data_IF_983828378957
#
_entry.id   IF_983828378957
#
_cell.length_a   1.000
_cell.length_b   1.000
_cell.length_c   1.000
_cell.angle_alpha   90.00
_cell.angle_beta   90.00
_cell.angle_gamma   90.00
#
_symmetry.space_group_name_H-M   'P 1'
#
loop_
_entity.id
_entity.type
_entity.pdbx_description
1 polymer ?
#
# COMPACT_ATOMS: atom_id res chain seq x y z
N UNK A 1 1.44 7.52 14.24
CA UNK A 1 1.67 7.84 13.22
C UNK A 1 1.30 9.13 12.10
N UNK A 2 1.86 10.07 11.20
CA UNK A 2 1.72 10.50 9.96
C UNK A 2 0.00 10.04 9.13
N UNK A 3 -1.05 10.83 9.43
CA UNK A 3 -2.17 10.71 8.44
C UNK A 3 -1.38 9.83 7.38
N UNK A 4 -1.89 8.38 7.10
CA UNK A 4 -1.45 7.35 6.41
C UNK A 4 -1.88 8.17 4.68
N UNK A 5 -3.00 8.64 4.49
CA UNK A 5 -3.50 9.57 3.65
C UNK A 5 -3.56 11.01 3.91
N UNK A 6 -2.71 11.38 3.10
CA UNK A 6 -2.57 13.06 3.55
C UNK A 6 -3.83 13.31 1.86
N UNK A 7 -4.84 14.04 2.74
CA UNK A 7 -6.08 14.71 2.23
C UNK A 7 -6.99 13.43 2.49
N UNK A 8 -6.54 12.15 3.27
CA UNK A 8 -7.83 10.94 3.16
C UNK A 8 -8.56 11.20 4.32
N UNK A 9 -7.51 11.21 5.69
CA UNK A 9 -8.37 11.40 7.14
C UNK A 9 -7.79 12.75 7.90
N UNK A 10 -6.82 13.55 7.08
CA UNK A 10 -6.16 14.72 7.71
C UNK A 10 -6.11 15.62 6.84
N UNK A 11 -4.98 16.46 6.85
CA UNK A 11 -4.53 17.70 6.08
C UNK A 11 -3.26 17.00 4.99
N UNK A 12 -3.22 17.87 3.87
CA UNK A 12 -2.19 17.10 3.36
C UNK A 12 -0.39 17.12 3.77
N UNK A 13 -0.27 15.99 4.39
CA UNK A 13 1.28 15.78 4.62
C UNK A 13 2.32 15.37 3.69
N UNK A 14 3.09 15.59 3.49
CA UNK A 14 4.68 14.53 2.74
C UNK A 14 4.54 12.90 3.50
N UNK A 15 4.10 12.26 3.00
CA UNK A 15 4.48 10.54 2.78
C UNK A 15 5.89 10.79 2.72
N UNK A 16 6.41 9.42 2.80
CA UNK A 16 7.84 9.01 2.55
C UNK A 16 9.03 9.86 3.45
N UNK A 17 8.98 10.35 4.06
CA UNK A 17 9.74 11.53 4.71
C UNK A 17 9.86 11.98 6.37
N UNK A 18 11.06 11.59 6.97
CA UNK A 18 10.29 11.51 8.45
C UNK A 18 10.22 10.51 9.18
N UNK A 19 10.03 10.05 10.90
CA UNK A 19 9.80 8.96 11.49
C UNK A 19 8.59 8.98 11.40
N UNK A 20 8.03 7.53 11.57
CA UNK A 20 7.06 7.01 11.80
C UNK A 20 6.87 5.61 12.75
N UNK A 21 5.99 5.87 13.61
CA UNK A 21 5.78 5.20 14.95
C UNK A 21 4.95 3.53 14.44
N UNK A 22 5.28 2.35 14.16
CA UNK A 22 4.68 1.55 13.69
C UNK A 22 4.33 0.29 14.67
N UNK A 23 2.97 -0.30 15.37
CA UNK A 23 2.99 -1.21 16.20
C UNK A 23 3.56 -2.43 15.29
N UNK A 24 4.67 -3.18 15.79
CA UNK A 24 5.01 -4.92 15.31
C UNK A 24 4.04 -5.69 15.36
N UNK A 25 3.80 -6.36 14.81
CA UNK A 25 2.80 -7.31 14.63
C UNK A 25 1.92 -6.99 14.65
N UNK A 26 0.92 -6.22 14.47
CA UNK A 26 -0.21 -5.55 14.99
C UNK A 26 -1.20 -5.11 13.71
N UNK A 27 -2.54 -5.33 13.45
CA UNK A 27 -3.13 -4.70 12.83
C UNK A 27 -4.54 -4.13 13.15
N UNK A 28 -4.96 -3.36 12.58
CA UNK A 28 -6.01 -2.87 12.65
C UNK A 28 -7.60 -3.97 11.28
N UNK A 29 -8.29 -4.51 11.42
CA UNK A 29 -9.37 -5.11 11.08
C UNK A 29 -10.28 -4.37 11.18
N UNK A 30 -11.37 -4.31 9.96
CA UNK A 30 -12.66 -3.77 9.94
C UNK A 30 -13.79 -5.01 9.45
N UNK A 31 -14.22 -4.64 10.36
CA UNK A 31 -15.36 -6.04 10.14
C UNK A 31 -16.90 -5.53 9.92
N UNK A 32 -17.50 -5.84 8.93
CA UNK A 32 -19.03 -5.34 8.60
C UNK A 32 -19.68 -6.31 8.30
N UNK A 33 -20.65 -5.73 7.81
CA UNK A 33 -22.10 -6.79 7.20
C UNK A 33 -21.51 -7.40 5.89
N UNK A 34 -21.68 -8.26 5.55
CA UNK A 34 -20.98 -8.92 4.41
C UNK A 34 -22.38 -8.79 3.33
N UNK A 35 -21.95 -8.38 2.17
CA UNK A 35 -22.44 -7.97 0.67
C UNK A 35 -22.21 -9.41 -0.10
N UNK A 36 -22.89 -10.44 0.14
CA UNK A 36 -23.33 -11.35 -0.41
C UNK A 36 -22.71 -11.56 -2.04
N UNK A 37 -22.20 -13.17 -2.48
CA UNK A 37 -22.15 -13.15 -3.81
C UNK A 37 -20.59 -13.72 -3.82
N UNK A 38 -19.44 -13.36 -3.52
CA UNK A 38 -18.21 -13.61 -3.30
C UNK A 38 -17.54 -13.93 -1.83
N UNK A 39 -16.68 -14.73 -2.55
CA UNK A 39 -15.39 -14.73 -1.37
C UNK A 39 -14.80 -14.07 -1.29
N UNK A 40 -15.38 -12.95 0.24
CA UNK A 40 -15.15 -11.83 0.18
C UNK A 40 -14.48 -11.89 2.00
N UNK A 41 -12.94 -11.66 1.61
CA UNK A 41 -12.18 -11.34 2.95
C UNK A 41 -12.23 -12.03 4.17
N UNK A 42 -12.59 -13.40 4.32
CA UNK A 42 -12.91 -14.19 5.20
C UNK A 42 -11.62 -14.46 5.70
N UNK A 43 -11.18 -14.47 6.87
CA UNK A 43 -10.01 -14.54 7.56
C UNK A 43 -10.18 -15.53 8.80
N UNK A 44 -9.51 -16.68 8.82
CA UNK A 44 -9.58 -17.32 9.85
C UNK A 44 -8.65 -16.90 10.97
N UNK A 45 -9.64 -17.09 11.95
CA UNK A 45 -8.74 -16.27 12.95
C UNK A 45 -8.87 -17.34 14.62
N UNK A 46 -8.97 -18.39 14.04
CA UNK A 46 -8.92 -19.45 15.10
C UNK A 46 -8.88 -20.62 14.47
N UNK A 47 -8.34 -22.21 15.30
CA UNK A 47 -8.34 -23.54 14.64
C UNK A 47 -6.77 -23.77 13.45
N UNK A 48 -6.79 -24.69 13.17
CA UNK A 48 -6.12 -24.66 11.72
C UNK A 48 -5.84 -24.01 11.08
N UNK A 49 -6.54 -22.89 10.21
CA UNK A 49 -6.72 -22.11 9.35
C UNK A 49 -6.10 -20.75 9.79
N UNK A 50 -6.11 -20.48 11.08
CA UNK A 50 -4.85 -19.45 11.70
C UNK A 50 -3.48 -19.81 10.76
N UNK A 51 -3.24 -20.95 10.85
CA UNK A 51 -1.80 -21.01 10.67
C UNK A 51 -1.55 -20.61 9.19
N UNK A 52 -2.45 -20.32 8.30
CA UNK A 52 -1.55 -20.21 7.08
C UNK A 52 -2.37 -18.44 6.64
N UNK A 53 -2.41 -18.08 7.68
CA UNK A 53 -3.19 -16.17 7.11
C UNK A 53 -2.09 -15.77 8.16
N UNK A 54 -1.32 -14.86 7.46
CA UNK A 54 -0.58 -13.99 8.16
C UNK A 54 -1.30 -13.04 9.65
N UNK A 55 -2.55 -12.51 9.14
CA UNK A 55 -3.18 -12.03 9.83
C UNK A 55 -3.87 -12.59 11.64
N UNK A 56 -3.94 -14.41 11.28
CA UNK A 56 -3.95 -14.52 12.22
C UNK A 56 -3.10 -15.02 13.26
N UNK A 57 -1.88 -14.17 12.88
CA UNK A 57 -0.74 -14.42 13.73
C UNK A 57 -0.10 -13.02 14.31
N UNK A 58 -1.33 -12.02 13.95
CA UNK A 58 -0.87 -10.74 15.06
C UNK A 58 -1.76 -10.46 15.81
N UNK A 59 -1.39 -9.31 16.46
CA UNK A 59 -2.31 -9.06 17.69
C UNK A 59 -3.31 -7.98 16.67
N UNK A 60 -4.47 -8.38 16.42
CA UNK A 60 -5.78 -7.43 15.28
C UNK A 60 -6.23 -6.62 16.52
N UNK A 61 -6.68 -5.37 15.97
CA UNK A 61 -7.49 -4.35 16.86
C UNK A 61 -8.80 -4.62 15.79
N UNK A 62 -10.07 -5.05 16.32
CA UNK A 62 -10.84 -5.30 15.41
C UNK A 62 -12.12 -4.50 15.79
N UNK A 63 -12.68 -3.70 14.42
CA UNK A 63 -13.36 -2.49 14.96
C UNK A 63 -14.36 -3.00 13.80
N UNK A 64 -15.44 -3.53 14.64
CA UNK A 64 -17.20 -4.01 14.30
C UNK A 64 -18.15 -2.89 13.53
N UNK A 65 -18.10 -2.62 13.02
CA UNK A 65 -18.72 -1.26 12.17
C UNK A 65 -19.50 -1.91 10.76
N UNK A 66 -20.70 -1.27 10.78
CA UNK A 66 -21.87 -1.17 9.77
C UNK A 66 -22.13 0.18 9.37
N UNK A 67 -22.65 0.63 8.25
CA UNK A 67 -23.18 1.73 8.29
C UNK A 67 -24.69 2.13 8.44
N UNK A 68 -24.98 2.78 8.39
CA UNK A 68 -26.68 3.67 9.08
C UNK A 68 -27.34 3.04 8.09
N UNK A 69 -26.62 3.46 6.91
CA UNK A 69 -26.84 3.36 5.48
C UNK A 69 -27.28 2.30 4.50
N UNK A 70 -28.40 1.52 3.89
CA UNK A 70 -28.36 0.54 2.99
C UNK A 70 -28.10 0.92 1.99
N UNK A 71 -26.62 0.83 1.35
CA UNK A 71 -26.24 0.82 0.32
C UNK A 71 -27.03 0.13 -1.10
N UNK A 72 -27.03 0.39 -1.76
CA UNK A 72 -27.75 -0.58 -3.37
C UNK A 72 -25.93 -0.99 -3.55
N UNK A 73 -26.03 -2.08 -4.60
CA UNK A 73 -24.58 -2.51 -5.19
C UNK A 73 -23.75 -1.97 -5.51
N UNK A 74 -24.33 -0.93 -6.51
CA UNK A 74 -23.31 0.22 -7.46
C UNK A 74 -22.48 1.33 -6.11
N UNK A 75 -22.96 1.44 -5.04
CA UNK A 75 -22.99 1.60 -3.96
C UNK A 75 -22.09 1.69 -3.04
N UNK A 76 -21.55 0.21 -3.23
CA UNK A 76 -20.75 -0.53 -2.47
C UNK A 76 -18.90 0.21 -2.22
N UNK A 77 -18.28 1.18 -3.35
CA UNK A 77 -17.57 2.01 -3.03
C UNK A 77 -17.47 2.50 -1.96
N UNK A 78 -19.13 3.69 -2.10
CA UNK A 78 -19.24 4.76 -0.54
C UNK A 78 -19.33 3.81 0.64
N UNK A 79 -19.65 2.76 0.96
CA UNK A 79 -19.49 1.88 1.91
C UNK A 79 -17.95 1.24 2.49
N UNK A 80 -17.39 1.33 0.93
CA UNK A 80 -16.31 0.69 1.76
C UNK A 80 -15.35 1.68 1.81
N UNK A 81 -15.37 3.01 1.40
CA UNK A 81 -14.71 4.69 1.93
C UNK A 81 -14.91 4.84 3.28
N UNK A 82 -16.08 4.16 3.60
CA UNK A 82 -16.64 5.18 5.01
C UNK A 82 -16.11 3.94 6.28
N UNK A 83 -16.09 2.66 6.15
CA UNK A 83 -15.43 1.73 6.54
C UNK A 83 -13.65 1.57 6.63
N UNK A 84 -13.20 1.95 5.34
CA UNK A 84 -11.99 1.89 4.98
C UNK A 84 -11.59 3.84 6.18
N UNK A 85 -11.97 4.79 6.13
CA UNK A 85 -11.92 5.83 6.77
C UNK A 85 -12.16 5.49 8.13
N UNK A 86 -12.80 4.74 9.16
CA UNK A 86 -12.97 4.50 10.10
C UNK A 86 -11.48 3.61 10.74
N UNK A 87 -11.33 2.32 9.66
CA UNK A 87 -10.03 1.77 10.13
C UNK A 87 -9.13 2.80 10.28
N UNK A 88 -8.97 3.47 9.17
CA UNK A 88 -7.39 4.34 9.24
C UNK A 88 -7.51 5.19 10.67
N UNK A 89 -8.64 5.89 11.15
CA UNK A 89 -8.95 6.58 12.17
C UNK A 89 -8.35 6.01 13.21
N UNK A 90 -8.99 4.70 13.29
CA UNK A 90 -8.70 3.81 14.55
C UNK A 90 -7.35 3.83 14.74
N UNK A 91 -6.77 3.66 13.50
CA UNK A 91 -5.17 3.31 13.44
C UNK A 91 -4.31 4.21 13.81
N UNK A 92 -5.02 5.29 13.44
CA UNK A 92 -3.95 6.71 13.81
C UNK A 92 -4.34 6.74 15.41
N UNK A 93 -5.62 6.76 15.89
CA UNK A 93 -5.90 7.14 16.84
C UNK A 93 -4.83 5.96 18.13
N UNK A 94 -4.77 4.68 17.80
CA UNK A 94 -3.99 3.89 18.46
C UNK A 94 -2.38 3.84 18.58
N UNK A 95 -1.60 4.84 17.49
CA UNK A 95 -0.68 5.21 17.17
C UNK A 95 -0.45 6.17 17.58
N UNK A 96 -1.24 7.46 17.84
CA UNK A 96 -1.20 8.65 19.06
C UNK A 96 -1.18 8.17 20.37
N UNK A 97 -1.47 7.21 20.48
CA UNK A 97 -1.62 6.88 21.92
C UNK A 97 -0.01 5.75 22.08
N UNK A 98 0.97 5.37 21.54
CA UNK A 98 1.83 5.20 21.76
C UNK A 98 3.48 6.27 21.02
N UNK A 99 2.89 7.65 20.76
CA UNK A 99 3.96 8.35 19.96
C UNK A 99 4.84 8.74 20.88
N UNK A 100 4.43 8.65 22.41
CA UNK A 100 5.69 9.46 23.58
C UNK A 100 6.74 7.59 23.97
N UNK A 101 6.06 6.54 23.92
CA UNK A 101 6.92 6.05 23.90
C UNK A 101 8.35 5.78 23.29
N UNK A 102 9.64 5.47 23.56
CA UNK A 102 10.80 4.96 23.19
C UNK A 102 10.14 3.95 22.24
N UNK A 103 10.59 3.61 21.22
CA UNK A 103 10.91 2.40 20.56
C UNK A 103 11.64 1.46 20.76
N UNK A 104 11.28 0.11 20.70
CA UNK A 104 11.97 -1.24 21.09
C UNK A 104 12.82 -1.63 20.03
N UNK A 105 12.58 -1.46 18.31
CA UNK A 105 13.20 -1.22 17.36
C UNK A 105 13.00 0.01 16.35
N UNK A 106 13.86 0.45 15.82
CA UNK A 106 14.21 0.94 14.63
C UNK A 106 14.39 0.48 13.89
N UNK A 107 13.58 0.45 12.70
CA UNK A 107 14.17 0.32 11.06
C UNK A 107 14.38 1.44 10.27
N UNK A 108 15.59 1.62 9.78
CA UNK A 108 15.47 2.86 8.80
C UNK A 108 15.69 2.59 7.30
N UNK A 109 14.86 3.30 6.53
CA UNK A 109 15.03 3.03 5.24
C UNK A 109 15.03 4.68 4.69
N UNK A 110 16.44 4.21 4.62
CA UNK A 110 16.50 5.81 3.53
C UNK A 110 17.66 5.45 2.51
N UNK A 111 17.23 6.02 1.32
CA UNK A 111 16.90 6.13 -0.30
C UNK A 111 17.33 8.22 -0.54
N UNK A 112 18.40 8.44 -1.19
CA UNK A 112 18.74 9.16 -1.39
C UNK A 112 18.00 9.85 -2.74
N UNK A 113 17.57 10.90 -2.92
CA UNK A 113 16.92 11.29 -4.36
C UNK A 113 17.73 10.61 -5.47
N UNK A 114 17.28 10.47 -6.52
CA UNK A 114 18.14 9.68 -7.84
C UNK A 114 18.98 10.93 -8.13
N UNK A 115 18.77 12.22 -8.15
CA UNK A 115 19.72 13.42 -8.21
C UNK A 115 20.81 13.72 -7.69
N UNK A 116 20.86 12.53 -6.39
CA UNK A 116 21.83 13.25 -4.82
C UNK A 116 22.53 11.76 -4.85
N UNK A 117 22.47 10.89 -5.58
CA UNK A 117 23.35 9.62 -5.55
C UNK A 117 24.65 9.89 -5.71
N UNK A 118 25.57 9.14 -4.92
CA UNK A 118 27.00 9.51 -5.39
C UNK A 118 27.44 8.38 -6.12
N UNK A 119 28.85 8.69 -6.69
CA UNK A 119 29.37 8.05 -7.60
C UNK A 119 29.47 6.47 -7.42
N UNK A 120 29.93 6.07 -6.39
CA UNK A 120 29.67 4.83 -5.73
C UNK A 120 28.98 3.83 -6.02
N UNK A 121 27.99 4.42 -5.96
CA UNK A 121 26.32 3.16 -5.80
C UNK A 121 26.05 3.23 -7.73
N UNK A 122 26.63 4.74 -8.32
CA UNK A 122 26.38 4.34 -10.14
C UNK A 122 27.20 3.33 -10.47
N UNK A 123 28.48 2.65 -10.56
CA UNK A 123 28.73 1.33 -10.63
C UNK A 123 28.43 -0.13 -10.79
N UNK A 124 26.81 0.22 -9.65
CA UNK A 124 25.69 -1.16 -9.37
C UNK A 124 25.07 -1.64 -10.39
N UNK A 125 24.59 -2.31 -10.84
CA UNK A 125 22.89 -2.76 -11.60
C UNK A 125 22.23 -2.05 -11.53
N UNK A 126 21.45 -0.54 -11.85
CA UNK A 126 20.96 -0.21 -11.59
C UNK A 126 19.22 -0.41 -11.62
N UNK A 127 18.26 -0.97 -10.66
CA UNK A 127 17.06 -1.36 -10.55
C UNK A 127 15.72 -0.29 -9.83
N UNK A 128 15.17 -0.86 -11.14
CA UNK A 128 13.34 0.01 -10.34
C UNK A 128 12.39 -1.33 -10.20
N UNK A 129 11.61 -1.10 -9.03
CA UNK A 129 10.67 -1.81 -8.59
C UNK A 129 9.29 -1.12 -9.50
N UNK A 130 8.80 -2.08 -9.95
CA UNK A 130 7.31 -1.96 -10.87
C UNK A 130 6.33 -2.54 -9.91
N UNK A 131 5.65 -1.28 -9.23
CA UNK A 131 4.55 -1.89 -8.88
C UNK A 131 3.04 -1.75 -9.11
N UNK A 132 2.47 -2.96 -10.00
CA UNK A 132 0.92 -2.90 -10.53
C UNK A 132 -0.52 -3.09 -9.35
N UNK A 133 -0.67 -2.11 -8.54
CA UNK A 133 -1.77 -2.04 -7.97
C UNK A 133 -2.99 -2.93 -8.73
N UNK A 134 -3.88 -3.33 -8.17
CA UNK A 134 -5.38 -3.59 -8.94
C UNK A 134 -6.10 -2.50 -8.87
N UNK A 135 -6.55 -2.27 -10.46
CA UNK A 135 -7.33 -1.23 -10.95
C UNK A 135 -8.16 -1.69 -12.05
N UNK A 136 -8.86 -2.78 -11.82
CA UNK A 136 -9.55 -3.48 -12.83
C UNK A 136 -11.38 -3.35 -12.91
N UNK A 137 -11.92 -2.67 -11.37
CA UNK A 137 -13.10 -2.80 -11.52
C UNK A 137 -13.51 -1.30 -11.43
N UNK A 138 -14.25 -0.85 -12.54
CA UNK A 138 -14.31 0.62 -12.64
C UNK A 138 -15.96 1.17 -12.05
N UNK A 139 -16.51 -0.01 -12.43
CA UNK A 139 -18.45 0.62 -12.04
C UNK A 139 -18.49 -0.71 -10.56
N UNK A 140 -17.56 -0.81 -10.06
CA UNK A 140 -17.48 -1.63 -8.63
C UNK A 140 -17.06 -1.20 -7.53
N UNK A 141 -16.10 -0.22 -7.89
CA UNK A 141 -14.89 0.72 -7.20
C UNK A 141 -14.32 0.32 -6.26
N UNK A 142 -13.66 -1.08 -6.56
CA UNK A 142 -12.84 -1.74 -5.52
C UNK A 142 -11.35 -1.85 -6.07
N UNK A 143 -10.85 -0.26 -6.70
CA UNK A 143 -9.75 -0.25 -7.23
C UNK A 143 -8.61 0.25 -6.06
N UNK A 144 -7.54 -0.04 -6.24
CA UNK A 144 -6.60 0.30 -5.12
C UNK A 144 -6.44 2.18 -5.26
N UNK A 145 -6.27 2.88 -4.34
CA UNK A 145 -6.01 4.04 -4.46
C UNK A 145 -4.55 4.84 -3.71
N UNK A 146 -4.19 5.83 -4.91
CA UNK A 146 -2.79 6.12 -4.48
C UNK A 146 -2.98 7.52 -3.95
N UNK A 147 -2.45 8.12 -2.78
CA UNK A 147 -2.80 9.02 -2.04
C UNK A 147 -4.39 9.58 -2.49
N UNK A 148 -5.38 8.63 -2.06
CA UNK A 148 -6.91 8.79 -2.34
C UNK A 148 -7.38 8.91 -3.32
N UNK A 149 -6.61 8.79 -4.87
CA UNK A 149 -7.12 9.06 -6.22
C UNK A 149 -7.18 7.34 -6.50
N UNK A 150 -8.23 7.00 -7.06
CA UNK A 150 -8.44 6.17 -7.98
C UNK A 150 -7.17 5.65 -8.88
N UNK A 151 -6.33 4.66 -8.46
CA UNK A 151 -5.64 4.22 -9.54
C UNK A 151 -5.91 3.97 -11.30
N UNK A 152 -6.78 3.49 -11.40
CA UNK A 152 -7.53 3.21 -12.63
C UNK A 152 -7.26 4.47 -13.71
N UNK A 153 -7.76 5.55 -13.09
CA UNK A 153 -7.50 7.20 -14.03
C UNK A 153 -5.90 7.20 -13.59
N UNK A 154 -4.64 6.80 -13.37
CA UNK A 154 -3.54 7.31 -13.23
C UNK A 154 -2.48 6.83 -14.23
N UNK A 155 -2.11 7.54 -14.66
CA UNK A 155 -0.67 7.28 -16.11
C UNK A 155 0.43 6.78 -15.05
N UNK A 156 1.57 5.40 -14.96
CA UNK A 156 2.62 5.00 -14.53
C UNK A 156 3.32 6.63 -14.06
N UNK A 157 3.94 6.85 -12.78
CA UNK A 157 4.59 7.34 -11.75
C UNK A 157 5.37 6.95 -11.36
N UNK A 158 6.72 7.73 -10.85
CA UNK A 158 7.80 7.43 -9.92
C UNK A 158 7.20 7.88 -8.58
N UNK A 159 7.70 7.08 -7.94
CA UNK A 159 7.43 6.99 -6.35
C UNK A 159 8.41 6.72 -5.14
N UNK A 160 8.92 7.64 -4.27
CA UNK A 160 10.01 7.29 -3.91
C UNK A 160 9.45 6.01 -2.77
N UNK A 161 10.14 4.91 -2.41
CA UNK A 161 9.88 3.42 -1.56
C UNK A 161 8.82 3.93 -0.55
N UNK A 162 9.45 5.06 0.12
CA UNK A 162 9.28 5.04 2.23
C UNK A 162 7.54 5.65 1.48
N UNK A 163 7.36 6.44 0.49
CA UNK A 163 5.89 7.06 0.02
C UNK A 163 4.75 5.59 0.18
N UNK A 164 4.96 4.61 -0.42
CA UNK A 164 4.53 3.18 0.09
C UNK A 164 4.25 2.46 1.39
N UNK A 165 5.10 2.73 2.02
CA UNK A 165 5.78 1.89 3.35
C UNK A 165 5.14 2.99 4.16
N UNK A 166 5.18 4.40 4.33
CA UNK A 166 4.17 5.30 4.95
C UNK A 166 2.56 5.10 4.63
N UNK A 167 2.22 4.33 4.01
CA UNK A 167 0.82 4.18 3.22
C UNK A 167 0.09 5.34 2.33
N UNK A 168 0.74 5.73 1.26
CA UNK A 168 0.35 6.06 0.58
C UNK A 168 -0.55 5.41 -0.81
N UNK A 169 -0.02 4.06 -0.73
CA UNK A 169 -1.03 2.80 -1.27
C UNK A 169 -2.07 2.14 -0.05
N UNK A 170 -3.32 2.59 -0.80
CA UNK A 170 -4.06 2.04 0.08
C UNK A 170 -4.96 0.70 -0.73
N UNK A 171 -5.41 -0.45 -0.13
CA UNK A 171 -5.83 -1.19 -0.72
C UNK A 171 -7.30 -0.79 -0.91
N UNK A 172 -8.31 -0.83 -2.12
CA UNK A 172 -9.45 -0.27 -2.39
C UNK A 172 -10.45 -2.29 -1.93
N UNK A 173 -9.95 -2.82 -2.18
CA UNK A 173 -10.76 -3.89 -1.98
C UNK A 173 -11.11 -4.28 -0.70
N UNK A 174 -11.96 -4.92 -0.41
CA UNK A 174 -12.87 -5.82 0.84
C UNK A 174 -12.54 -7.56 1.36
N UNK A 175 -11.55 -7.75 -0.12
CA UNK A 175 -11.38 -9.53 -0.37
C UNK A 175 -9.24 -9.01 -0.32
N UNK A 176 -8.95 -8.59 0.57
CA UNK A 176 -7.89 -8.55 0.59
C UNK A 176 -6.71 -9.78 0.44
N UNK A 177 -7.34 -10.71 0.98
CA UNK A 177 -6.72 -11.61 1.95
C UNK A 177 -6.96 -13.47 0.80
N UNK A 178 -7.52 -13.11 -0.18
CA UNK A 178 -7.26 -13.79 -1.36
C UNK A 178 -6.96 -14.07 -2.48
N UNK A 179 -7.18 -12.74 -2.75
CA UNK A 179 -6.62 -12.56 -4.63
C UNK A 179 -5.81 -11.27 -4.40
N UNK A 180 -5.85 -10.03 -3.29
CA UNK A 180 -5.29 -8.47 -3.42
C UNK A 180 -4.71 -8.11 -2.50
N UNK A 181 -3.21 -7.34 -2.47
CA UNK A 181 -2.64 -6.84 -1.13
C UNK A 181 -3.73 -6.00 -0.51
N UNK A 182 -3.51 -6.28 0.91
CA UNK A 182 -4.42 -5.72 1.73
C UNK A 182 -3.55 -4.18 1.93
N UNK A 183 -3.93 -2.83 2.25
CA UNK A 183 -2.92 -1.77 2.91
C UNK A 183 -2.11 -2.39 3.70
N UNK A 184 -2.11 -3.48 4.83
CA UNK A 184 -0.88 -4.14 5.64
C UNK A 184 -0.06 -4.09 4.81
N UNK A 185 -0.10 -4.97 3.44
CA UNK A 185 1.10 -5.57 2.97
C UNK A 185 1.57 -4.93 2.19
N UNK A 186 0.71 -3.37 1.12
CA UNK A 186 1.60 -2.48 0.83
C UNK A 186 2.74 -1.26 1.83
N UNK A 187 1.99 -1.53 3.22
CA UNK A 187 3.00 -0.76 4.47
C UNK A 187 4.11 -1.85 4.80
N UNK A 188 4.04 -2.93 4.02
CA UNK A 188 4.72 -3.88 4.86
C UNK A 188 5.73 -4.46 4.00
N UNK A 189 5.67 -4.07 2.26
CA UNK A 189 6.00 -4.71 1.56
C UNK A 189 7.12 -5.03 1.22
N UNK A 190 7.48 -6.62 1.32
CA UNK A 190 8.66 -7.14 1.47
C UNK A 190 9.77 -7.24 0.62
N UNK A 191 9.27 -6.82 -0.89
CA UNK A 191 10.35 -6.80 -1.60
C UNK A 191 11.03 -5.12 -2.21
N UNK A 192 10.34 -4.40 -1.05
CA UNK A 192 10.70 -2.98 -1.34
C UNK A 192 12.05 -2.96 -0.22
N UNK A 193 11.07 -3.90 1.24
CA UNK A 193 12.53 -3.78 2.32
C UNK A 193 13.63 -4.67 1.57
N UNK A 194 13.13 -5.33 1.07
CA UNK A 194 14.23 -6.51 0.51
C UNK A 194 15.46 -5.50 -0.57
N UNK A 195 15.20 -4.54 -1.37
CA UNK A 195 15.64 -3.87 -2.33
C UNK A 195 16.03 -3.23 -1.46
N UNK A 196 15.79 -2.25 -0.48
CA UNK A 196 16.79 -2.06 0.76
C UNK A 196 18.01 -2.39 0.99
N UNK A 197 17.75 -3.53 1.60
CA UNK A 197 18.85 -4.22 2.31
C UNK A 197 20.23 -4.48 1.24
N UNK A 198 19.79 -4.75 -0.10
CA UNK A 198 20.91 -4.77 -1.12
C UNK A 198 21.16 -3.58 -1.96
N UNK A 199 20.52 -2.03 -1.61
CA UNK A 199 20.80 -0.52 -2.22
C UNK A 199 22.11 -0.80 -1.84
N UNK A 200 23.15 -0.28 -2.44
CA UNK A 200 24.39 -0.22 -2.68
C UNK A 200 24.95 -1.04 -1.95
N UNK A 201 25.27 -2.42 -1.92
CA UNK A 201 26.03 -3.64 -1.67
C UNK A 201 25.84 -4.40 -2.85
N UNK A 202 24.29 -4.95 -4.01
CA UNK A 202 24.65 -5.80 -5.04
C UNK A 202 23.96 -4.52 -6.34
N UNK A 203 23.01 -3.88 -5.92
CA UNK A 203 22.52 -3.04 -6.47
C UNK A 203 22.26 -1.81 -6.73
N UNK A 204 22.00 -0.38 -7.05
CA UNK A 204 21.48 0.53 -7.10
C UNK A 204 20.07 0.50 -7.03
N UNK A 205 19.88 0.27 -6.50
CA UNK A 205 17.63 0.69 -6.23
C UNK A 205 17.16 2.08 -6.41
N UNK A 206 16.83 2.48 -8.03
CA UNK A 206 16.65 3.55 -8.22
C UNK A 206 15.00 4.09 -7.02
N UNK A 207 14.45 3.56 -6.96
CA UNK A 207 12.83 3.54 -6.71
C UNK A 207 11.83 2.91 -7.12
N UNK A 208 10.62 3.22 -7.02
CA UNK A 208 9.54 2.04 -7.59
C UNK A 208 8.89 3.11 -8.78
N UNK A 209 8.60 2.28 -9.57
CA UNK A 209 7.73 2.76 -11.03
C UNK A 209 6.26 2.30 -10.66
N UNK A 210 5.29 3.31 -10.04
CA UNK A 210 4.13 3.23 -9.78
C UNK A 210 3.17 2.85 -11.06
N UNK A 211 2.30 1.56 -11.47
CA UNK A 211 1.68 1.44 -12.33
C UNK A 211 0.41 0.79 -12.27
N UNK A 212 -0.50 0.69 -13.32
CA UNK A 212 -1.71 -0.21 -12.86
C UNK A 212 -2.01 -1.53 -13.80
N UNK A 213 -2.80 -2.24 -12.93
CA UNK A 213 -3.19 -3.53 -13.64
C UNK A 213 -5.10 -2.94 -14.26
N UNK A 214 -5.27 -2.55 -15.49
CA UNK A 214 -6.13 -2.58 -16.30
C UNK A 214 -6.54 -3.80 -16.75
N UNK A 215 -7.45 -3.65 -17.17
CA UNK A 215 -8.78 -4.60 -18.31
C UNK A 215 -8.17 -4.59 -19.89
N UNK A 216 -8.74 -3.18 -20.02
CA UNK A 216 -8.21 -3.12 -21.46
C UNK A 216 -7.51 -2.96 -22.21
N UNK A 217 -7.00 -3.92 -23.31
CA UNK A 217 -5.93 -4.01 -23.79
C UNK A 217 -5.14 -2.89 -23.87
N UNK A 218 -5.73 -2.17 -24.60
CA UNK A 218 -4.90 -0.54 -25.00
C UNK A 218 -4.49 0.10 -23.72
N UNK A 219 -5.06 -0.12 -22.39
CA UNK A 219 -4.49 1.08 -21.51
C UNK A 219 -3.50 -0.16 -20.54
N UNK A 220 -3.64 -1.19 -21.00
CA UNK A 220 -2.09 -2.41 -20.42
C UNK A 220 -0.83 -2.23 -21.75
N UNK A 221 -1.17 -1.69 -22.73
CA UNK A 221 -0.02 -1.56 -24.09
C UNK A 221 0.40 -0.31 -23.17
N UNK A 222 -0.82 0.76 -23.07
CA UNK A 222 -0.13 2.15 -22.82
C UNK A 222 0.58 2.19 -21.20
N UNK A 223 0.55 2.00 -20.38
CA UNK A 223 1.12 1.25 -19.16
C UNK A 223 2.31 0.83 -18.89
N UNK A 224 2.56 -0.22 -20.01
CA UNK A 224 3.86 -0.60 -20.14
C UNK A 224 4.84 -0.04 -20.82
N UNK A 225 4.36 0.65 -21.71
CA UNK A 225 5.10 1.70 -22.27
C UNK A 225 5.89 2.51 -21.86
N UNK A 226 4.58 3.49 -20.80
CA UNK A 226 5.27 4.31 -20.15
C UNK A 226 6.31 3.88 -19.12
N UNK A 227 5.92 2.43 -18.12
CA UNK A 227 6.90 2.10 -17.38
C UNK A 227 8.62 1.93 -18.19
N UNK A 228 7.94 1.68 -19.47
CA UNK A 228 9.36 1.27 -20.44
C UNK A 228 10.18 2.29 -20.16
N UNK A 229 9.56 2.89 -20.74
CA UNK A 229 10.11 4.74 -20.95
C UNK A 229 10.66 5.03 -19.93
N UNK A 230 9.85 5.05 -18.81
CA UNK A 230 10.77 5.68 -17.48
C UNK A 230 11.50 4.80 -16.78
N UNK A 231 11.46 3.49 -17.14
CA UNK A 231 12.49 2.74 -16.24
C UNK A 231 14.14 3.20 -17.01
N UNK A 232 13.47 3.20 -18.21
CA UNK A 232 14.81 3.67 -19.56
C UNK A 232 15.29 5.11 -18.91
N UNK A 233 14.75 6.41 -18.92
CA UNK A 233 14.99 7.66 -18.34
C UNK A 233 15.67 7.76 -17.45
N UNK A 234 15.19 6.45 -16.14
CA UNK A 234 16.06 6.90 -14.97
C UNK A 234 17.09 5.86 -15.22
N UNK A 235 17.50 5.53 -16.21
CA UNK A 235 18.83 4.70 -16.10
C UNK A 235 18.54 3.17 -15.52
N UNK A 236 17.59 2.79 -15.56
CA UNK A 236 17.59 1.52 -15.04
C UNK A 236 18.08 0.32 -15.83
N UNK A 237 18.72 -0.46 -15.70
CA UNK A 237 19.55 -1.92 -16.31
C UNK A 237 18.47 -2.69 -16.12
N UNK A 238 17.38 -3.12 -15.28
CA UNK A 238 16.59 -4.19 -14.90
C UNK A 238 15.04 -3.96 -13.79
N UNK A 239 14.29 -4.66 -13.99
CA UNK A 239 13.11 -4.30 -13.19
C UNK A 239 12.37 -5.34 -12.40
#
# INVERSE_FOLDING_TARGET
GRGVFPGYTGDLERAGNGTVHALKNCSVLVVGRHWGGFQDGLIDMSGEGQKYTYFGQLNNIVLVADTNEVFEQREQQKKNDALRRAGHKLAEYIAQCVKELKPEETEVYDLDAMIRRGADVETLPSVVYVMQPQSQMEELGYNDLVYGWDMNRMVPTVMHPNEILDGALVSGSFMPVSSKWSTYDFQNCPNIKALYREHGKTINFLGVIMSNLNVALEQKERAALFVAQIAKTLGADGA
#
